data_IF_840326827714
#
_entry.id   IF_840326827714
#
_cell.length_a   1.000
_cell.length_b   1.000
_cell.length_c   1.000
_cell.angle_alpha   90.00
_cell.angle_beta   90.00
_cell.angle_gamma   90.00
#
_symmetry.space_group_name_H-M   'P 1'
#
loop_
_entity.id
_entity.type
_entity.pdbx_description
1 polymer ?
#
# COMPACT_ATOMS: atom_id res chain seq x y z
N UNK A 1 -2.89 11.52 16.19
CA UNK A 1 -2.66 10.75 15.07
C UNK A 1 -1.88 9.61 15.08
N UNK A 2 -2.93 8.26 14.84
CA UNK A 2 -2.06 7.37 15.17
C UNK A 2 -1.23 7.22 13.79
N UNK A 3 0.22 6.71 14.30
CA UNK A 3 1.16 6.34 13.03
C UNK A 3 0.29 5.58 12.15
N UNK A 4 0.53 6.08 10.77
CA UNK A 4 -0.26 5.16 9.71
C UNK A 4 -0.20 3.61 9.29
N UNK A 5 -0.91 3.13 9.75
CA UNK A 5 -0.87 1.66 9.83
C UNK A 5 -0.22 1.01 8.13
N UNK A 6 -0.37 1.80 7.27
CA UNK A 6 -0.02 1.72 6.07
C UNK A 6 0.72 2.81 5.30
N UNK A 7 1.40 3.02 4.72
CA UNK A 7 2.83 3.99 4.34
C UNK A 7 2.98 4.09 2.98
N UNK A 8 2.32 5.25 2.25
CA UNK A 8 3.05 5.18 1.00
C UNK A 8 3.95 5.96 0.84
N UNK A 9 4.79 4.84 0.22
CA UNK A 9 6.21 4.67 -0.86
C UNK A 9 6.41 5.70 -2.20
N UNK A 10 6.48 6.38 -2.46
CA UNK A 10 6.67 7.15 -3.33
C UNK A 10 8.42 6.35 -4.28
N UNK A 11 7.69 6.11 -5.88
CA UNK A 11 9.11 5.39 -6.84
C UNK A 11 10.01 7.01 -6.80
N UNK A 12 10.80 6.72 -5.66
CA UNK A 12 12.17 7.20 -6.12
C UNK A 12 13.30 7.02 -6.63
N UNK A 13 13.84 5.65 -6.20
CA UNK A 13 14.48 5.08 -6.45
C UNK A 13 14.69 3.74 -7.51
N UNK A 14 13.42 3.15 -7.03
CA UNK A 14 13.44 1.47 -7.57
C UNK A 14 12.32 1.30 -8.10
N UNK A 15 12.23 1.63 -9.68
CA UNK A 15 10.88 0.77 -10.24
C UNK A 15 9.34 1.39 -9.80
N UNK A 16 9.12 1.07 -9.15
CA UNK A 16 7.38 1.58 -8.54
C UNK A 16 6.60 2.31 -7.58
N UNK A 17 6.00 2.94 -7.40
CA UNK A 17 5.33 3.07 -5.83
C UNK A 17 4.66 1.86 -5.33
N UNK A 18 5.20 2.01 -4.11
CA UNK A 18 4.83 0.79 -3.27
C UNK A 18 3.94 1.27 -2.31
N UNK A 19 3.09 0.38 -1.17
CA UNK A 19 2.59 0.20 -0.06
C UNK A 19 3.33 -0.25 1.10
N UNK A 20 3.88 0.26 1.88
CA UNK A 20 4.23 -0.66 3.41
C UNK A 20 2.69 -0.69 4.17
N UNK A 21 2.11 -2.06 4.10
CA UNK A 21 1.27 -2.33 4.88
C UNK A 21 1.40 -3.21 6.06
N UNK A 22 0.65 -3.09 7.11
CA UNK A 22 0.91 -4.14 8.34
C UNK A 22 -0.17 -5.30 8.04
N UNK A 23 0.59 -6.65 8.03
CA UNK A 23 0.13 -7.75 7.73
C UNK A 23 -1.50 -7.95 7.89
N UNK A 24 -2.31 -7.11 8.83
CA UNK A 24 -3.54 -7.26 9.75
C UNK A 24 -4.47 -6.73 8.63
N UNK A 25 -4.06 -5.44 8.23
CA UNK A 25 -4.44 -4.66 7.15
C UNK A 25 -4.58 -5.13 5.46
N UNK A 26 -3.79 -6.32 5.35
CA UNK A 26 -3.26 -6.32 4.20
C UNK A 26 -4.26 -7.10 3.28
N UNK A 27 -5.37 -8.01 3.65
CA UNK A 27 -6.24 -8.47 3.40
C UNK A 27 -6.89 -7.81 2.96
N UNK A 28 -7.90 -6.33 3.52
CA UNK A 28 -8.65 -5.41 3.34
C UNK A 28 -8.23 -4.33 2.39
N UNK A 29 -7.07 -4.04 2.12
CA UNK A 29 -6.08 -2.72 1.63
C UNK A 29 -6.40 -3.42 0.83
N UNK A 30 -6.01 -5.03 0.38
CA UNK A 30 -5.39 -5.30 -1.26
C UNK A 30 -7.05 -5.35 -1.91
N UNK A 31 -8.23 -6.13 -1.40
CA UNK A 31 -9.70 -5.65 -1.96
C UNK A 31 -9.73 -4.43 -2.02
N UNK A 32 -9.39 -3.25 -1.19
CA UNK A 32 -9.92 -1.77 -1.58
C UNK A 32 -9.00 -1.54 -2.97
N UNK A 33 -7.69 -1.77 -3.00
CA UNK A 33 -7.07 -1.81 -4.37
C UNK A 33 -7.80 -1.88 -5.49
N UNK A 34 -8.24 -3.67 -5.17
CA UNK A 34 -9.15 -4.00 -6.68
C UNK A 34 -9.88 -2.98 -7.01
N UNK A 35 -10.87 -2.89 -6.18
CA UNK A 35 -12.17 -2.21 -6.05
C UNK A 35 -11.64 -0.63 -6.73
N UNK A 36 -11.07 0.22 -6.66
CA UNK A 36 -10.32 0.95 -6.63
C UNK A 36 -10.18 1.22 -8.38
N UNK A 37 -9.12 -0.39 -9.04
CA UNK A 37 -8.92 -0.25 -10.14
C UNK A 37 -7.32 -0.53 -10.26
N UNK A 38 -7.03 -0.47 -9.07
CA UNK A 38 -5.59 -0.22 -8.95
C UNK A 38 -4.87 -1.84 -9.02
N UNK A 39 -4.00 -2.06 -9.91
CA UNK A 39 -3.57 -3.21 -10.24
C UNK A 39 -1.96 -3.24 -9.57
N UNK A 40 -2.29 -4.72 -8.68
CA UNK A 40 -0.76 -5.28 -7.68
C UNK A 40 -0.22 -6.31 -8.65
N UNK A 41 1.18 -5.75 -9.57
CA UNK A 41 0.83 -6.46 -10.48
C UNK A 41 1.83 -7.75 -9.69
N UNK A 42 2.61 -7.73 -8.75
CA UNK A 42 3.37 -8.92 -7.95
C UNK A 42 2.67 -9.00 -6.81
N UNK A 43 2.88 -10.41 -6.11
CA UNK A 43 2.51 -11.02 -5.16
C UNK A 43 2.98 -9.75 -3.61
N UNK A 44 2.38 -9.64 -2.46
CA UNK A 44 3.06 -9.26 -1.84
C UNK A 44 3.94 -9.41 -0.78
N UNK A 45 5.08 -8.63 -0.40
CA UNK A 45 6.43 -9.46 -0.05
C UNK A 45 6.59 -8.47 1.59
N UNK A 46 6.41 -9.89 2.52
CA UNK A 46 6.77 -9.57 3.96
C UNK A 46 7.82 -8.88 3.94
N UNK A 47 8.32 -7.81 4.36
CA UNK A 47 9.33 -7.13 4.95
C UNK A 47 9.56 -6.16 6.41
N UNK A 48 10.06 -6.38 6.92
CA UNK A 48 10.15 -5.39 7.98
C UNK A 48 10.72 -6.20 9.29
N UNK A 49 10.97 -6.17 10.82
CA UNK A 49 11.59 -6.19 11.77
C UNK A 49 10.74 -7.45 12.15
N UNK A 50 11.03 -8.51 13.13
CA UNK A 50 10.52 -9.49 13.47
C UNK A 50 8.92 -8.86 14.40
N UNK A 51 9.76 -8.03 15.02
CA UNK A 51 8.08 -7.30 16.11
C UNK A 51 7.64 -6.47 15.16
N UNK A 52 7.95 -6.08 14.05
CA UNK A 52 6.76 -5.38 13.19
C UNK A 52 6.65 -5.75 11.88
N UNK A 53 5.75 -6.51 11.50
CA UNK A 53 6.37 -6.91 10.45
C UNK A 53 5.23 -6.39 9.62
N UNK A 54 5.36 -5.54 7.87
CA UNK A 54 5.29 -5.14 7.39
C UNK A 54 4.86 -5.71 6.16
N UNK A 55 3.94 -5.34 5.04
CA UNK A 55 4.30 -6.25 3.61
C UNK A 55 4.01 -5.39 2.53
N UNK A 56 5.63 -5.01 1.51
CA UNK A 56 5.18 -4.54 0.79
C UNK A 56 4.54 -4.90 -0.33
N UNK A 57 3.58 -3.75 -0.93
CA UNK A 57 2.51 -4.11 -1.85
C UNK A 57 2.88 -3.31 -2.94
N UNK A 58 3.59 -3.89 -3.90
CA UNK A 58 4.06 -2.67 -5.31
C UNK A 58 2.81 -2.78 -6.03
N UNK A 59 2.77 -1.62 -6.95
CA UNK A 59 1.58 -1.10 -7.57
C UNK A 59 2.14 -0.96 -9.11
N UNK A 60 1.32 -1.25 -10.04
CA UNK A 60 1.41 -0.82 -11.49
C UNK A 60 1.81 0.01 -11.77
N UNK A 61 3.23 -0.19 -12.97
CA UNK A 61 3.61 1.49 -13.45
C UNK A 61 2.93 2.21 -13.88
N UNK A 62 2.70 3.82 -13.71
CA UNK A 62 2.44 4.78 -14.48
C UNK A 62 0.56 5.14 -13.64
N UNK A 63 0.80 4.68 -12.41
CA UNK A 63 -0.46 5.26 -11.27
C UNK A 63 0.54 6.26 -10.53
N UNK A 64 -0.92 7.72 -11.02
CA UNK A 64 -0.47 9.12 -10.54
C UNK A 64 -0.01 8.89 -8.96
N UNK A 65 1.05 9.42 -8.90
CA UNK A 65 1.33 9.31 -6.85
C UNK A 65 -0.46 9.57 -5.86
N UNK A 66 -0.37 10.88 -6.49
CA UNK A 66 -1.91 11.70 -6.18
C UNK A 66 -3.07 10.86 -5.94
N UNK A 67 -3.31 9.83 -7.02
CA UNK A 67 -4.46 8.79 -6.94
C UNK A 67 -3.76 7.68 -6.04
N UNK A 68 -2.60 7.44 -5.90
CA UNK A 68 -2.73 6.39 -4.80
C UNK A 68 -2.31 6.94 -3.27
N UNK A 69 -2.00 8.12 -3.10
CA UNK A 69 -2.65 8.91 -2.01
C UNK A 69 -4.02 8.99 -1.61
N UNK A 70 -4.71 9.73 -2.78
CA UNK A 70 -5.89 9.69 -2.59
C UNK A 70 -6.97 8.36 -2.08
N UNK A 71 -6.56 6.85 -2.61
CA UNK A 71 -6.89 5.73 -2.01
C UNK A 71 -6.77 5.42 -0.83
N UNK A 72 -5.34 5.65 -0.25
CA UNK A 72 -5.07 5.27 1.15
C UNK A 72 -5.85 6.24 1.53
N UNK A 73 -6.32 7.51 1.47
CA UNK A 73 -6.91 8.78 2.54
C UNK A 73 -8.26 7.95 2.44
N UNK A 74 -8.78 7.61 1.39
CA UNK A 74 -10.62 6.69 1.42
C UNK A 74 -10.43 5.58 2.29
N UNK A 75 -9.26 4.93 1.81
CA UNK A 75 -9.21 3.32 3.17
C UNK A 75 -8.89 3.96 4.45
N UNK A 76 -8.20 4.94 4.79
CA UNK A 76 -8.35 5.52 6.63
C UNK A 76 -9.35 6.15 6.49
N UNK A 77 -10.69 6.77 5.70
CA UNK A 77 -11.31 7.20 6.32
C UNK A 77 -12.68 6.36 6.56
N UNK A 78 -12.74 4.82 6.01
CA UNK A 78 -13.74 3.77 6.27
C UNK A 78 -13.23 3.29 7.34
N UNK A 79 -11.97 3.12 8.00
CA UNK A 79 -11.63 2.76 9.53
C UNK A 79 -12.10 3.22 10.53
#
# INVERSE_FOLDING_TARGET
MKPGEIVLLPATHESVACFHVKDELLPQFLRHLESTGIVVPEPPQTQGNPEMPYVKVNVEEGVPEKRLQQVLDDFQKRQ
#
